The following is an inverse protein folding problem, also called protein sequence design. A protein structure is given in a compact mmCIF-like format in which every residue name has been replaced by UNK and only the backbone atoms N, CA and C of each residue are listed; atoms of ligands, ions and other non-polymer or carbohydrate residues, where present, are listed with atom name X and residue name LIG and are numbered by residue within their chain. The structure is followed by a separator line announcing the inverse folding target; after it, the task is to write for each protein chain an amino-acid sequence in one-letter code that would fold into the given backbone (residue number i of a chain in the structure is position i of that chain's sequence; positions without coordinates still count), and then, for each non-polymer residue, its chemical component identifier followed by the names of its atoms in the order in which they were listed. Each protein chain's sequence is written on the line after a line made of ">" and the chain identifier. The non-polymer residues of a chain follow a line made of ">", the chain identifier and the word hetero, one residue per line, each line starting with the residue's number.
data_IF_830256229523
#
_entry.id   IF_830256229523
#
_cell.length_a   1.000
_cell.length_b   1.000
_cell.length_c   1.000
_cell.angle_alpha   90.00
_cell.angle_beta   90.00
_cell.angle_gamma   90.00
#
_symmetry.space_group_name_H-M   'P 1'
#
loop_
_entity.id
_entity.type
_entity.pdbx_description
1 polymer ?
#
# COMPACT_ATOMS: atom_id res chain seq x y z
N UNK A 1 -77.07 28.82 18.47
CA UNK A 1 -75.80 29.17 17.19
C UNK A 1 -75.27 28.19 18.01
N UNK A 2 -75.07 27.05 16.39
CA UNK A 2 -75.32 25.69 17.12
C UNK A 2 -73.90 25.12 16.73
N UNK A 3 -73.53 24.28 17.47
CA UNK A 3 -71.80 23.71 18.23
C UNK A 3 -72.02 22.43 16.85
N UNK A 4 -72.48 22.22 15.92
CA UNK A 4 -72.46 21.23 15.06
C UNK A 4 -71.35 22.04 13.66
N UNK A 5 -71.12 23.35 13.67
CA UNK A 5 -70.30 23.86 12.50
C UNK A 5 -69.03 24.23 12.96
N UNK A 6 -68.13 23.84 14.24
CA UNK A 6 -67.13 23.69 14.54
C UNK A 6 -66.47 22.36 14.91
N UNK A 7 -66.72 21.56 14.68
CA UNK A 7 -66.38 19.97 14.83
C UNK A 7 -66.90 19.47 13.04
N UNK A 8 -66.91 20.45 12.30
CA UNK A 8 -67.13 19.79 10.65
C UNK A 8 -65.73 20.45 10.00
N UNK A 9 -64.57 21.27 10.78
CA UNK A 9 -63.53 22.04 10.11
C UNK A 9 -62.60 21.31 10.79
N UNK A 10 -62.51 20.74 11.27
CA UNK A 10 -61.32 19.98 12.38
C UNK A 10 -61.48 18.19 11.97
N UNK A 11 -62.09 17.58 11.03
CA UNK A 11 -62.23 16.51 10.71
C UNK A 11 -61.33 16.38 8.94
N UNK A 12 -61.90 17.11 8.37
CA UNK A 12 -61.41 17.91 6.67
C UNK A 12 -59.92 17.59 6.81
N UNK A 13 -58.89 18.08 8.06
CA UNK A 13 -57.87 18.43 8.32
C UNK A 13 -56.54 17.29 8.43
N UNK A 14 -57.72 15.82 8.69
CA UNK A 14 -56.96 14.95 9.69
C UNK A 14 -56.82 13.28 8.69
N UNK A 15 -57.73 13.38 7.34
CA UNK A 15 -57.98 12.27 5.80
C UNK A 15 -56.65 12.24 5.40
N UNK A 16 -55.79 13.50 4.87
CA UNK A 16 -55.17 13.63 4.13
C UNK A 16 -53.63 13.27 4.68
N UNK A 17 -53.48 12.07 5.50
CA UNK A 17 -52.08 11.25 5.66
C UNK A 17 -52.50 10.02 6.10
N UNK A 18 -53.69 9.24 5.16
CA UNK A 18 -53.65 7.65 5.04
C UNK A 18 -53.86 7.29 3.54
N UNK A 19 -52.69 7.35 2.87
CA UNK A 19 -53.55 6.82 1.35
C UNK A 19 -52.11 7.15 0.28
N UNK A 20 -51.39 6.11 0.76
CA UNK A 20 -49.87 5.85 -0.21
C UNK A 20 -48.98 5.40 0.21
N UNK A 21 -49.09 4.14 0.52
CA UNK A 21 -48.29 3.05 0.60
C UNK A 21 -48.15 2.03 -0.59
N UNK A 22 -47.45 2.40 -1.22
CA UNK A 22 -47.42 1.78 -2.19
C UNK A 22 -45.64 2.62 -3.30
N UNK A 23 -45.40 2.05 -2.97
CA UNK A 23 -43.39 2.95 -2.84
C UNK A 23 -43.33 2.45 -4.48
N UNK A 24 -42.69 3.23 -5.72
CA UNK A 24 -42.52 2.81 -6.61
C UNK A 24 -41.11 2.44 -6.33
N UNK A 25 -40.48 1.45 -6.72
CA UNK A 25 -39.14 0.73 -6.36
C UNK A 25 -38.19 1.30 -7.79
N UNK A 26 -38.12 2.72 -7.30
CA UNK A 26 -36.74 3.43 -7.79
C UNK A 26 -35.54 2.57 -8.18
N UNK A 27 -34.60 2.20 -8.54
CA UNK A 27 -33.12 1.90 -8.41
C UNK A 27 -32.39 3.34 -7.63
N UNK A 28 -31.97 2.63 -6.51
CA UNK A 28 -30.08 3.64 -5.71
C UNK A 28 -29.64 3.51 -6.90
N UNK A 29 -29.98 4.96 -8.37
CA UNK A 29 -28.54 5.44 -8.78
C UNK A 29 -27.09 5.88 -7.80
N UNK A 30 -26.81 5.36 -7.69
CA UNK A 30 -25.57 5.44 -6.65
C UNK A 30 -25.05 6.98 -7.39
N UNK A 31 -24.49 7.48 -7.33
CA UNK A 31 -23.74 8.47 -7.89
C UNK A 31 -22.75 8.31 -8.42
N UNK A 32 -22.12 7.66 -9.23
CA UNK A 32 -21.18 7.54 -9.96
C UNK A 32 -20.81 8.66 -11.09
N UNK A 33 -20.50 9.47 -10.19
CA UNK A 33 -19.21 10.48 -10.72
C UNK A 33 -18.16 9.73 -11.95
N UNK A 34 -18.23 10.79 -12.76
CA UNK A 34 -17.51 9.54 -14.12
C UNK A 34 -16.20 9.28 -13.79
N UNK A 35 -16.44 7.77 -13.12
CA UNK A 35 -14.95 7.39 -13.14
C UNK A 35 -14.33 7.13 -14.35
N UNK A 36 -13.53 7.75 -14.99
CA UNK A 36 -12.78 6.95 -16.58
C UNK A 36 -12.64 5.67 -16.22
N UNK A 37 -13.54 5.09 -16.51
CA UNK A 37 -13.50 3.62 -16.65
C UNK A 37 -14.28 3.11 -18.36
N UNK A 38 -12.57 3.51 -18.71
CA UNK A 38 -12.22 3.31 -20.02
C UNK A 38 -11.51 1.71 -19.68
N UNK A 39 -11.63 0.83 -20.06
CA UNK A 39 -10.57 -0.15 -19.68
C UNK A 39 -9.41 0.00 -20.69
N UNK A 40 -7.92 -0.48 -20.35
CA UNK A 40 -6.99 -1.14 -21.26
C UNK A 40 -6.85 -2.00 -22.04
N UNK A 41 -6.58 -2.08 -22.44
CA UNK A 41 -5.83 -3.67 -23.43
C UNK A 41 -6.42 -4.80 -22.40
N UNK A 42 -6.55 -5.24 -21.41
CA UNK A 42 -6.26 -5.97 -20.58
C UNK A 42 -7.39 -5.78 -19.40
N UNK A 43 -8.32 -5.10 -20.11
CA UNK A 43 -9.80 -4.90 -19.01
C UNK A 43 -9.37 -4.26 -17.56
N UNK A 44 -8.65 -3.78 -17.24
CA UNK A 44 -8.41 -2.59 -16.28
C UNK A 44 -8.48 -1.51 -16.17
N UNK A 45 -8.43 -0.20 -15.55
CA UNK A 45 -8.60 0.83 -15.77
C UNK A 45 -7.66 1.35 -16.57
N UNK A 46 -7.20 2.03 -17.41
CA UNK A 46 -6.46 2.85 -18.12
C UNK A 46 -5.69 3.68 -17.23
N UNK A 47 -4.15 3.49 -17.65
CA UNK A 47 -2.80 4.11 -17.05
C UNK A 47 -2.85 5.48 -17.50
N UNK A 48 -2.75 6.77 -16.73
CA UNK A 48 -2.66 7.64 -16.42
C UNK A 48 -1.19 8.41 -15.84
N UNK A 49 -0.23 9.24 -16.60
CA UNK A 49 1.52 9.40 -16.22
C UNK A 49 1.50 9.97 -15.17
N UNK A 50 2.74 9.76 -14.12
CA UNK A 50 2.85 10.84 -13.07
C UNK A 50 3.26 11.70 -13.77
N UNK A 51 2.60 13.19 -13.38
CA UNK A 51 3.20 14.63 -13.90
C UNK A 51 3.74 15.25 -12.93
N UNK A 52 3.70 15.25 -11.67
CA UNK A 52 4.63 15.93 -10.57
C UNK A 52 5.84 14.70 -10.34
N UNK A 53 7.06 15.31 -10.07
CA UNK A 53 8.44 14.19 -9.51
C UNK A 53 8.85 15.87 -8.95
N UNK A 54 9.09 15.67 -7.74
CA UNK A 54 10.09 16.17 -6.79
C UNK A 54 11.43 16.80 -7.56
N UNK A 55 12.07 17.86 -7.04
CA UNK A 55 13.04 18.42 -7.97
C UNK A 55 14.35 17.53 -7.72
N UNK A 56 14.21 16.77 -6.35
CA UNK A 56 15.23 16.15 -5.88
C UNK A 56 14.86 14.55 -6.57
N UNK A 57 13.96 13.89 -6.81
CA UNK A 57 13.82 13.03 -7.14
C UNK A 57 14.12 12.72 -8.79
N UNK A 58 14.20 13.79 -9.57
CA UNK A 58 14.58 14.21 -10.74
C UNK A 58 16.14 13.92 -10.84
N UNK A 59 16.67 14.44 -9.91
CA UNK A 59 18.45 13.96 -9.65
C UNK A 59 18.60 12.55 -9.38
N UNK A 60 17.52 11.95 -8.39
CA UNK A 60 17.89 10.91 -7.97
C UNK A 60 17.44 9.89 -9.17
N UNK A 61 16.52 9.92 -10.05
CA UNK A 61 16.29 9.00 -11.34
C UNK A 61 17.51 9.45 -12.60
N UNK A 62 18.62 10.53 -12.66
CA UNK A 62 19.71 10.89 -13.80
C UNK A 62 21.11 9.86 -12.95
N UNK A 63 20.55 10.02 -11.56
CA UNK A 63 21.96 8.96 -10.80
C UNK A 63 21.19 7.77 -11.05
N UNK A 64 20.41 7.01 -10.79
CA UNK A 64 19.48 6.01 -11.08
C UNK A 64 20.10 5.63 -12.45
N UNK A 65 19.75 6.21 -13.35
CA UNK A 65 19.79 5.92 -15.18
C UNK A 65 21.49 5.67 -15.37
N UNK A 66 22.32 6.81 -14.63
CA UNK A 66 23.79 6.40 -14.86
C UNK A 66 24.42 5.21 -14.41
N UNK A 67 24.07 5.00 -13.17
CA UNK A 67 24.05 3.45 -12.55
C UNK A 67 23.88 1.88 -12.97
N UNK A 68 22.76 2.34 -13.76
CA UNK A 68 21.84 0.93 -14.65
C UNK A 68 23.01 0.91 -16.16
N UNK A 69 23.55 1.76 -16.77
CA UNK A 69 23.94 1.18 -18.28
C UNK A 69 24.38 0.22 -18.38
N UNK A 70 25.03 -0.49 -17.70
CA UNK A 70 25.82 -1.67 -17.53
C UNK A 70 25.23 -2.67 -17.27
N UNK A 71 23.74 -2.93 -16.55
CA UNK A 71 23.27 -3.93 -15.96
C UNK A 71 22.35 -4.80 -16.92
N UNK A 72 22.33 -5.93 -17.38
CA UNK A 72 21.53 -6.79 -17.92
C UNK A 72 20.15 -6.62 -17.79
N UNK A 73 19.79 -5.64 -17.06
CA UNK A 73 18.60 -6.04 -16.59
C UNK A 73 17.85 -4.03 -17.00
N UNK A 74 18.60 -3.47 -17.28
CA UNK A 74 18.65 -1.78 -17.72
C UNK A 74 17.40 -1.53 -18.24
N UNK A 75 17.06 -2.54 -19.61
CA UNK A 75 15.59 -2.51 -20.13
C UNK A 75 14.26 -2.41 -19.65
N UNK A 76 14.70 -2.84 -18.01
CA UNK A 76 13.12 -2.61 -17.17
C UNK A 76 13.36 -1.56 -16.22
N UNK A 77 14.45 -0.54 -16.56
CA UNK A 77 13.95 0.54 -15.82
C UNK A 77 14.07 2.15 -16.71
N UNK A 78 11.92 2.00 -16.64
CA UNK A 78 11.27 2.81 -17.35
C UNK A 78 11.34 4.19 -16.65
N UNK A 79 11.13 5.27 -17.12
CA UNK A 79 11.32 6.59 -16.98
C UNK A 79 9.98 6.92 -17.09
N UNK A 80 9.46 6.73 -17.64
CA UNK A 80 7.50 6.96 -17.57
C UNK A 80 6.94 6.18 -16.46
N UNK A 81 6.18 6.40 -15.77
CA UNK A 81 5.49 6.21 -14.18
C UNK A 81 4.09 6.71 -14.47
N UNK A 82 3.20 5.54 -14.27
CA UNK A 82 2.03 5.68 -14.14
C UNK A 82 0.84 5.17 -12.75
N UNK A 83 -0.10 5.88 -13.01
CA UNK A 83 -1.25 5.24 -11.66
C UNK A 83 -2.30 4.59 -12.58
N UNK A 84 -3.14 3.67 -11.94
CA UNK A 84 -4.20 3.89 -12.82
C UNK A 84 -5.29 4.71 -12.84
N UNK A 85 -6.37 4.49 -13.87
CA UNK A 85 -6.82 6.82 -13.36
C UNK A 85 -8.35 6.77 -12.54
N UNK A 86 -8.37 5.22 -11.89
CA UNK A 86 -9.38 5.33 -10.90
C UNK A 86 -8.64 5.98 -9.26
N UNK A 87 -7.29 5.72 -9.29
CA UNK A 87 -6.74 6.84 -8.12
C UNK A 87 -6.37 7.68 -8.00
N UNK A 88 -5.99 8.47 -9.00
CA UNK A 88 -6.47 10.21 -8.80
C UNK A 88 -7.29 10.44 -7.61
N UNK A 89 -8.51 10.34 -7.57
CA UNK A 89 -10.07 10.32 -6.43
C UNK A 89 -9.19 10.29 -5.96
N UNK A 90 -8.83 9.37 -4.82
CA UNK A 90 -8.05 9.31 -3.53
C UNK A 90 -7.12 9.83 -2.81
N UNK A 91 -6.55 10.87 -4.09
CA UNK A 91 -5.15 11.74 -3.81
C UNK A 91 -5.86 12.93 -3.17
N UNK A 92 -7.15 13.59 -3.64
CA UNK A 92 -7.50 14.59 -3.34
C UNK A 92 -7.78 15.46 -1.96
N UNK A 93 -8.26 14.38 -1.14
CA UNK A 93 -8.70 14.42 0.14
C UNK A 93 -8.74 13.50 0.87
N UNK A 94 -8.32 13.16 2.49
CA UNK A 94 -8.30 12.42 3.24
C UNK A 94 -9.43 11.28 3.50
N UNK A 95 -9.54 10.19 3.25
CA UNK A 95 -10.30 9.13 3.37
C UNK A 95 -10.95 9.77 4.58
N UNK A 96 -12.37 9.17 4.78
CA UNK A 96 -13.14 9.47 5.99
C UNK A 96 -12.95 8.37 7.19
N UNK A 97 -13.05 8.43 8.30
CA UNK A 97 -12.46 7.90 9.47
C UNK A 97 -12.71 6.10 9.74
N UNK A 98 -13.87 6.17 9.28
CA UNK A 98 -14.69 4.73 8.90
C UNK A 98 -13.83 3.89 7.99
N UNK A 99 -12.66 4.80 7.08
CA UNK A 99 -11.82 3.46 6.30
C UNK A 99 -10.40 2.97 6.99
N UNK A 100 -10.57 3.73 8.15
CA UNK A 100 -8.91 2.93 9.13
C UNK A 100 -9.49 1.27 9.34
N UNK A 101 -8.21 0.81 9.35
CA UNK A 101 -8.09 -0.55 10.16
C UNK A 101 -7.25 -0.51 10.87
N UNK A 102 -7.70 -0.80 12.44
CA UNK A 102 -6.97 -0.77 13.56
C UNK A 102 -5.93 -1.44 13.23
N UNK A 103 -4.40 -1.92 13.90
CA UNK A 103 -3.54 -2.70 13.48
C UNK A 103 -3.87 -3.97 14.05
N UNK A 104 -4.08 -4.31 15.21
CA UNK A 104 -4.94 -5.34 16.15
C UNK A 104 -6.20 -6.10 14.77
N UNK A 105 -6.77 -5.11 13.91
CA UNK A 105 -7.77 -5.72 13.20
C UNK A 105 -7.32 -6.05 12.01
N UNK A 106 -6.00 -6.33 11.68
CA UNK A 106 -5.74 -6.58 10.57
C UNK A 106 -6.14 -8.27 9.92
N UNK A 107 -6.46 -9.05 10.85
CA UNK A 107 -7.39 -10.09 10.54
C UNK A 107 -8.60 -10.27 9.82
N UNK A 108 -8.61 -8.93 9.49
CA UNK A 108 -10.49 -8.72 8.76
C UNK A 108 -9.94 -8.89 7.34
N UNK A 109 -8.73 -8.64 6.76
CA UNK A 109 -7.83 -8.66 5.88
C UNK A 109 -8.31 -9.81 5.28
N UNK A 110 -8.51 -11.31 5.82
CA UNK A 110 -9.23 -12.35 5.56
C UNK A 110 -10.24 -12.57 5.01
N UNK A 111 -11.22 -12.03 5.50
CA UNK A 111 -12.73 -11.35 4.96
C UNK A 111 -12.40 -11.32 3.79
N UNK A 112 -14.01 -12.31 2.91
CA UNK A 112 -13.88 -11.79 1.41
C UNK A 112 -14.80 -10.88 1.14
N UNK A 113 -14.15 -10.45 -0.37
CA UNK A 113 -14.53 -9.50 -0.96
C UNK A 113 -13.54 -7.97 -0.55
N UNK A 114 -13.62 -6.75 -0.36
CA UNK A 114 -13.17 -5.53 0.01
C UNK A 114 -13.72 -4.85 0.85
N UNK A 115 -12.61 -4.31 1.74
CA UNK A 115 -13.09 -2.85 2.85
C UNK A 115 -14.00 -1.43 2.11
N UNK A 116 -14.68 -1.17 2.20
CA UNK A 116 -15.32 -0.25 2.49
C UNK A 116 -14.25 0.85 1.49
N UNK A 117 -12.73 1.10 1.97
CA UNK A 117 -11.76 2.00 1.70
C UNK A 117 -10.32 0.99 1.25
N UNK A 118 -10.85 0.65 0.42
CA UNK A 118 -9.16 -0.26 -0.17
C UNK A 118 -8.03 0.60 -0.57
N UNK A 119 -8.31 2.46 -0.83
CA UNK A 119 -7.21 2.63 -1.74
C UNK A 119 -7.83 4.30 -0.37
N UNK A 120 -6.93 5.02 -0.01
CA UNK A 120 -6.71 6.56 0.97
C UNK A 120 -5.71 6.15 1.89
N UNK A 121 -6.07 7.66 2.19
CA UNK A 121 -4.80 8.26 3.19
C UNK A 121 -5.49 8.78 4.12
N UNK A 122 -4.81 8.88 5.42
CA UNK A 122 -5.33 9.77 6.64
C UNK A 122 -4.05 9.67 7.99
N UNK A 123 -4.38 11.24 8.54
CA UNK A 123 -3.85 11.21 10.02
C UNK A 123 -4.57 10.87 10.74
N UNK A 124 -4.49 9.99 12.01
CA UNK A 124 -5.37 9.66 12.90
C UNK A 124 -4.76 10.85 14.07
N UNK A 125 -5.75 10.98 15.06
CA UNK A 125 -5.92 12.14 15.90
C UNK A 125 -4.21 11.98 17.11
N UNK A 126 -3.89 11.12 16.91
CA UNK A 126 -2.44 10.56 17.68
C UNK A 126 -1.30 11.31 17.12
N UNK A 127 -1.83 11.69 15.51
CA UNK A 127 -0.24 11.72 14.44
C UNK A 127 0.23 10.66 13.45
N UNK A 128 -0.31 8.99 13.94
CA UNK A 128 0.10 7.84 13.23
C UNK A 128 -0.37 8.22 11.57
N UNK A 129 0.28 8.51 10.65
CA UNK A 129 -0.32 8.43 9.19
C UNK A 129 -0.76 7.04 8.71
N UNK A 130 -2.18 6.35 8.15
CA UNK A 130 -2.22 5.27 7.72
C UNK A 130 -2.69 5.49 6.49
N UNK A 131 -2.00 4.31 6.02
CA UNK A 131 -2.24 4.10 4.33
C UNK A 131 -3.13 2.63 3.99
N UNK A 132 -3.85 3.01 3.50
CA UNK A 132 -4.74 1.94 2.58
C UNK A 132 -4.34 2.05 0.62
N UNK A 133 -3.64 0.69 0.13
CA UNK A 133 -3.55 0.65 -0.87
C UNK A 133 -4.42 -0.58 -1.76
N UNK A 134 -4.80 -0.84 -2.63
CA UNK A 134 -4.85 -1.96 -3.84
C UNK A 134 -4.36 -1.34 -4.97
N UNK A 135 -3.24 -2.41 -5.63
CA UNK A 135 -2.96 -2.22 -6.40
C UNK A 135 -3.06 -3.65 -7.31
N UNK A 136 -3.18 -3.73 -9.01
CA UNK A 136 -3.26 -4.61 -9.61
C UNK A 136 -1.99 -5.11 -10.37
N UNK A 137 -1.85 -6.55 -10.53
CA UNK A 137 -0.30 -7.04 -11.18
C UNK A 137 -1.20 -8.77 -11.87
N UNK A 138 -1.01 -8.21 -12.99
CA UNK A 138 -1.60 -8.64 -14.01
C UNK A 138 -0.57 -9.60 -14.69
N UNK A 139 -0.97 -10.95 -14.37
CA UNK A 139 0.08 -12.47 -15.04
C UNK A 139 1.22 -12.36 -14.29
N UNK A 140 1.25 -11.49 -13.02
CA UNK A 140 1.85 -11.90 -11.85
C UNK A 140 1.37 -13.08 -11.25
N UNK A 141 2.40 -13.71 -10.57
CA UNK A 141 2.09 -15.27 -9.25
C UNK A 141 2.87 -14.83 -7.82
N UNK A 142 2.31 -15.62 -7.28
CA UNK A 142 2.87 -15.47 -5.83
C UNK A 142 4.35 -15.83 -5.82
N UNK A 143 5.05 -16.73 -6.65
CA UNK A 143 6.33 -16.80 -6.48
C UNK A 143 7.72 -15.66 -6.94
N UNK A 144 6.87 -15.22 -8.19
CA UNK A 144 7.60 -13.74 -8.89
C UNK A 144 7.56 -12.74 -7.93
N UNK A 145 6.59 -12.61 -6.82
CA UNK A 145 6.09 -11.63 -5.28
C UNK A 145 7.74 -12.10 -4.60
N UNK A 146 7.59 -13.74 -4.38
CA UNK A 146 8.67 -13.73 -3.16
C UNK A 146 10.19 -13.90 -3.99
N UNK A 147 9.79 -14.24 -4.71
CA UNK A 147 11.13 -14.23 -5.69
C UNK A 147 11.67 -12.54 -5.70
N UNK A 148 11.41 -11.16 -5.96
CA UNK A 148 11.40 -10.29 -6.07
C UNK A 148 12.03 -9.79 -4.80
N UNK A 149 11.22 -9.92 -3.43
CA UNK A 149 11.46 -9.14 -2.01
C UNK A 149 12.88 -9.80 -2.08
N UNK A 150 13.50 -11.01 -2.12
CA UNK A 150 15.10 -11.08 -2.20
C UNK A 150 16.05 -10.96 -3.15
N UNK A 151 15.41 -10.73 -4.50
CA UNK A 151 16.42 -10.69 -5.88
C UNK A 151 17.03 -9.03 -5.35
N UNK A 152 15.58 -8.39 -5.07
CA UNK A 152 15.98 -6.62 -5.42
C UNK A 152 16.82 -5.94 -4.13
N UNK A 153 16.92 -6.50 -3.05
CA UNK A 153 17.68 -6.40 -1.89
C UNK A 153 19.39 -6.40 -1.59
N UNK A 154 19.83 -6.48 -3.02
CA UNK A 154 21.29 -7.04 -2.83
C UNK A 154 22.35 -5.45 -3.94
N UNK A 155 21.53 -5.67 -4.60
CA UNK A 155 22.06 -4.31 -5.75
C UNK A 155 20.90 -2.97 -5.83
N UNK A 156 21.85 -1.90 -5.40
CA UNK A 156 20.78 -0.65 -5.48
C UNK A 156 20.53 -0.38 -6.58
N UNK A 157 20.72 -1.20 -7.87
CA UNK A 157 20.12 -1.03 -9.06
C UNK A 157 19.15 -1.37 -9.21
N UNK A 158 18.46 -2.73 -8.82
CA UNK A 158 17.64 -3.69 -8.49
C UNK A 158 16.79 -3.15 -7.99
N UNK A 159 17.03 -2.18 -6.84
CA UNK A 159 16.02 -1.84 -5.89
C UNK A 159 15.41 -0.53 -6.89
N UNK A 160 16.29 0.24 -7.95
CA UNK A 160 15.78 1.40 -8.66
C UNK A 160 14.98 1.24 -9.69
N UNK A 161 14.81 -0.33 -10.00
CA UNK A 161 13.97 -0.48 -10.82
C UNK A 161 12.34 -0.19 -10.50
N UNK A 162 12.23 -0.89 -9.31
CA UNK A 162 10.79 -0.48 -8.56
C UNK A 162 10.24 0.50 -8.76
N UNK A 163 11.51 1.60 -8.21
CA UNK A 163 10.92 3.49 -7.88
C UNK A 163 12.08 3.91 -8.88
N UNK A 164 12.28 4.60 -10.09
CA UNK A 164 13.88 4.66 -10.69
C UNK A 164 13.69 6.35 -9.90
N UNK A 165 12.97 6.99 -9.92
CA UNK A 165 13.23 8.54 -9.35
C UNK A 165 13.39 8.41 -7.43
N UNK A 166 12.92 7.64 -6.86
CA UNK A 166 12.71 7.77 -5.36
C UNK A 166 13.89 6.34 -4.50
N UNK A 167 14.21 5.20 -5.47
CA UNK A 167 14.90 4.38 -4.32
C UNK A 167 15.88 4.48 -4.72
N UNK A 168 16.91 5.03 -3.85
CA UNK A 168 18.77 4.57 -3.79
C UNK A 168 19.19 3.93 -3.84
N UNK A 169 18.83 2.95 -2.67
CA UNK A 169 20.07 1.79 -2.02
C UNK A 169 19.00 1.34 -1.57
N UNK A 170 19.66 -0.21 -1.34
CA UNK A 170 19.34 -1.31 -0.48
C UNK A 170 20.05 -2.12 0.21
N UNK A 171 20.13 -2.79 1.05
CA UNK A 171 21.06 -3.86 1.68
C UNK A 171 20.32 -4.82 2.56
N UNK A 172 20.21 -6.09 2.14
CA UNK A 172 19.93 -7.19 3.27
C UNK A 172 20.97 -7.55 3.91
N UNK A 173 20.32 -8.02 5.35
CA UNK A 173 21.07 -8.43 6.28
C UNK A 173 21.65 -9.93 5.70
N UNK A 174 20.60 -10.44 4.99
CA UNK A 174 20.66 -11.59 4.58
C UNK A 174 21.58 -12.12 3.09
N UNK A 175 21.92 -11.18 2.57
CA UNK A 175 22.78 -11.19 1.20
C UNK A 175 23.37 -12.67 1.30
N UNK A 176 23.98 -13.10 1.74
CA UNK A 176 24.48 -14.56 1.82
C UNK A 176 23.63 -15.47 1.21
N UNK A 177 22.26 -15.34 1.47
CA UNK A 177 21.20 -15.95 0.99
C UNK A 177 20.78 -16.43 -0.09
N UNK A 178 21.40 -15.08 -1.39
CA UNK A 178 21.07 -14.59 -2.58
C UNK A 178 21.15 -16.56 -3.25
N UNK A 179 22.32 -16.85 -2.91
CA UNK A 179 23.20 -18.07 -4.12
C UNK A 179 22.49 -18.85 -3.47
N UNK A 180 21.63 -19.28 -2.47
CA UNK A 180 21.59 -20.66 -1.72
C UNK A 180 20.35 -21.36 -2.84
N UNK A 181 20.66 -22.27 -3.13
CA UNK A 181 19.38 -23.04 -4.04
C UNK A 181 18.69 -24.25 -3.33
N UNK A 182 18.83 -24.45 -1.95
CA UNK A 182 18.25 -25.17 -0.69
C UNK A 182 17.79 -24.42 0.09
N UNK A 183 17.42 -23.13 -0.06
CA UNK A 183 16.22 -22.44 0.33
C UNK A 183 15.09 -21.91 -0.53
N UNK A 184 13.89 -21.81 -0.10
CA UNK A 184 12.98 -21.12 -0.66
C UNK A 184 12.84 -19.75 -0.70
N UNK A 185 12.33 -19.10 -1.86
CA UNK A 185 11.90 -17.92 -2.02
C UNK A 185 12.09 -17.14 -0.63
N UNK A 186 11.08 -17.53 0.24
CA UNK A 186 10.58 -16.60 1.68
C UNK A 186 12.09 -17.13 2.93
N UNK A 187 12.53 -18.03 2.78
CA UNK A 187 13.33 -17.98 3.14
C UNK A 187 14.26 -17.65 3.28
N UNK A 188 14.56 -16.77 2.20
CA UNK A 188 15.70 -15.90 1.63
C UNK A 188 15.78 -14.27 2.29
N UNK A 189 14.22 -13.71 2.15
CA UNK A 189 13.84 -12.75 2.62
C UNK A 189 13.38 -12.24 4.20
N UNK A 190 12.40 -13.64 4.85
CA UNK A 190 11.69 -13.64 5.92
C UNK A 190 12.49 -13.14 7.49
N UNK A 191 12.82 -12.82 8.11
CA UNK A 191 13.32 -12.62 9.28
C UNK A 191 14.52 -11.61 8.83
N UNK A 192 14.93 -10.78 7.52
CA UNK A 192 16.21 -10.00 7.26
C UNK A 192 15.78 -8.73 7.68
N UNK A 193 16.55 -8.05 7.43
CA UNK A 193 16.42 -6.78 7.80
C UNK A 193 16.97 -5.98 6.58
N UNK A 194 16.27 -4.93 5.63
CA UNK A 194 16.72 -4.20 4.55
C UNK A 194 17.13 -3.25 5.08
N UNK A 195 18.26 -2.31 5.00
CA UNK A 195 18.37 -0.96 5.06
C UNK A 195 18.45 -0.29 3.46
N UNK A 196 17.01 0.20 3.66
CA UNK A 196 17.02 1.20 2.54
C UNK A 196 16.93 2.34 1.97
N UNK A 197 17.62 3.40 1.31
CA UNK A 197 17.40 4.61 1.42
C UNK A 197 16.64 4.97 0.44
N UNK A 198 15.76 6.22 0.14
CA UNK A 198 14.92 6.46 -0.79
C UNK A 198 13.86 7.89 -0.13
N UNK A 199 12.97 8.49 -1.50
CA UNK A 199 12.17 9.51 -1.01
C UNK A 199 10.68 9.20 -0.88
N UNK A 200 10.64 9.86 0.19
CA UNK A 200 9.10 9.71 -0.03
C UNK A 200 8.35 11.28 -0.25
N UNK A 201 8.13 11.41 -1.12
CA UNK A 201 7.89 12.90 -1.75
C UNK A 201 9.11 13.59 -1.87
N UNK A 202 9.24 14.49 -1.41
CA UNK A 202 10.40 15.32 -1.19
C UNK A 202 11.89 14.94 -0.47
N UNK A 203 10.80 14.51 0.61
CA UNK A 203 12.47 13.74 2.11
C UNK A 203 13.06 12.54 1.44
N UNK A 204 14.14 12.77 1.48
CA UNK A 204 14.81 11.85 1.68
C UNK A 204 15.14 11.37 2.80
N UNK A 205 15.04 10.39 2.91
CA UNK A 205 14.86 8.66 4.06
C UNK A 205 15.68 7.65 4.32
N UNK A 206 16.40 7.01 5.62
CA UNK A 206 16.80 5.94 5.25
C UNK A 206 15.66 5.16 6.13
N UNK A 207 15.45 3.72 6.56
CA UNK A 207 14.55 3.11 7.15
C UNK A 207 15.30 1.86 7.19
N UNK A 208 15.35 1.19 8.40
CA UNK A 208 15.65 -0.65 8.26
C UNK A 208 14.01 -1.26 8.34
N UNK A 209 13.57 -1.89 7.27
CA UNK A 209 12.57 -3.14 6.99
C UNK A 209 13.34 -4.44 7.53
N UNK A 210 12.16 -4.73 9.10
CA UNK A 210 12.20 -5.47 9.29
C UNK A 210 11.03 -6.97 9.21
N UNK A 211 11.75 -7.49 8.41
CA UNK A 211 10.61 -8.07 7.60
C UNK A 211 10.29 -9.44 8.70
N UNK A 212 9.07 -9.55 9.03
CA UNK A 212 8.04 -10.78 10.18
C UNK A 212 7.18 -11.66 9.68
N UNK A 213 7.09 -12.50 10.22
CA UNK A 213 6.07 -13.73 10.04
C UNK A 213 4.51 -12.96 10.21
N UNK A 214 3.72 -12.97 9.17
CA UNK A 214 2.00 -12.45 8.73
C UNK A 214 1.49 -12.83 10.38
N UNK A 215 1.97 -14.03 11.09
CA UNK A 215 0.79 -14.49 12.11
C UNK A 215 1.24 -13.30 13.55
N UNK A 216 2.37 -12.57 13.33
CA UNK A 216 2.48 -11.37 14.34
C UNK A 216 1.41 -10.40 14.31
N UNK A 217 0.33 -10.32 13.11
CA UNK A 217 -0.32 -9.44 12.93
C UNK A 217 -1.99 -10.67 12.72
N UNK A 218 -2.08 -11.85 13.31
CA UNK A 218 -3.20 -12.23 13.20
C UNK A 218 -3.18 -13.00 11.66
N UNK A 219 -2.43 -13.12 11.06
CA UNK A 219 -2.69 -13.60 9.17
C UNK A 219 -1.97 -14.75 9.12
N UNK A 220 -2.00 -15.97 9.92
CA UNK A 220 -1.07 -17.06 9.60
C UNK A 220 -1.13 -17.55 8.29
N UNK A 221 -0.06 -18.04 7.82
CA UNK A 221 0.07 -18.26 6.39
C UNK A 221 -1.13 -19.59 6.04
N UNK A 222 -1.38 -20.19 6.52
CA UNK A 222 -2.72 -21.13 6.27
C UNK A 222 -3.97 -20.64 6.20
N UNK A 223 -4.18 -19.37 7.04
CA UNK A 223 -5.68 -18.72 7.13
C UNK A 223 -5.33 -17.65 5.41
N UNK A 224 -4.16 -16.97 5.44
CA UNK A 224 -4.12 -16.64 3.93
C UNK A 224 -4.14 -17.03 3.02
N UNK A 225 -3.27 -18.43 2.64
CA UNK A 225 -3.76 -19.35 1.61
C UNK A 225 -5.07 -19.61 1.60
N UNK A 226 -6.09 -20.00 2.41
CA UNK A 226 -7.30 -20.25 2.51
C UNK A 226 -8.26 -19.26 1.79
N UNK A 227 -7.78 -17.98 2.53
CA UNK A 227 -8.49 -16.80 1.87
C UNK A 227 -8.50 -16.23 0.30
N UNK A 228 -7.20 -17.26 -0.13
CA UNK A 228 -6.78 -17.01 -1.43
C UNK A 228 -5.53 -16.20 -1.88
N UNK A 229 -5.02 -15.92 -0.53
CA UNK A 229 -3.65 -15.00 -0.65
C UNK A 229 -2.62 -16.28 -1.00
N UNK A 230 -1.32 -15.84 -2.12
CA UNK A 230 -0.63 -16.33 -2.85
C UNK A 230 0.74 -15.52 -1.72
N UNK A 231 0.72 -14.74 -1.44
CA UNK A 231 2.07 -14.15 -1.13
C UNK A 231 1.29 -13.15 0.11
N UNK A 232 2.40 -12.84 0.64
CA UNK A 232 2.64 -11.78 1.93
C UNK A 232 3.79 -11.42 2.37
N UNK A 233 3.96 -9.97 2.50
CA UNK A 233 5.34 -9.36 3.11
C UNK A 233 4.87 -8.38 4.32
N UNK A 234 5.20 -8.95 5.36
CA UNK A 234 4.86 -8.18 6.75
C UNK A 234 6.29 -7.54 7.36
N UNK A 235 6.18 -6.25 7.78
CA UNK A 235 7.36 -5.71 8.53
C UNK A 235 7.80 -4.61 9.61
N UNK A 236 8.05 -4.88 10.13
CA UNK A 236 8.40 -3.71 11.08
C UNK A 236 9.50 -2.77 10.56
N UNK A 237 8.34 -1.35 10.66
CA UNK A 237 9.74 -0.19 10.29
C UNK A 237 10.46 0.58 11.54
N UNK A 238 11.80 0.52 11.14
CA UNK A 238 12.86 1.28 12.21
C UNK A 238 13.26 2.28 11.76
N UNK A 239 14.04 3.15 12.61
CA UNK A 239 14.75 4.84 11.85
C UNK A 239 15.75 4.18 11.51
N UNK A 240 16.07 5.00 10.77
CA UNK A 240 17.72 4.84 9.69
C UNK A 240 18.58 4.72 11.02
N UNK A 241 18.61 5.76 11.57
CA UNK A 241 20.37 6.21 12.63
C UNK A 241 19.89 5.19 13.97
N UNK A 242 18.64 4.81 14.13
CA UNK A 242 18.22 4.07 15.38
C UNK A 242 17.98 2.80 15.05
N UNK A 243 18.48 1.87 14.72
CA UNK A 243 18.02 0.55 14.29
C UNK A 243 16.78 0.00 15.71
N UNK A 244 16.87 0.17 17.01
CA UNK A 244 16.64 -0.35 17.80
C UNK A 244 14.69 0.62 17.85
N UNK A 245 14.57 1.62 17.42
CA UNK A 245 13.32 2.69 17.04
C UNK A 245 12.73 1.88 16.44
N UNK A 246 11.76 1.35 16.66
CA UNK A 246 10.33 1.27 15.89
C UNK A 246 9.53 2.30 15.52
N UNK A 247 9.27 2.54 14.04
CA UNK A 247 8.40 3.43 13.86
C UNK A 247 6.98 3.51 12.77
N UNK A 248 6.87 1.99 12.58
CA UNK A 248 5.48 1.61 11.85
C UNK A 248 5.93 0.61 11.34
N UNK A 249 4.91 0.16 10.69
CA UNK A 249 4.08 -1.48 10.22
C UNK A 249 3.74 -1.31 8.59
N UNK A 250 4.07 -2.11 8.26
CA UNK A 250 3.27 -2.30 6.81
C UNK A 250 2.80 -3.79 6.56
N UNK A 251 1.64 -3.98 5.95
CA UNK A 251 1.34 -5.20 5.61
C UNK A 251 0.78 -5.15 3.89
N UNK A 252 1.72 -6.47 3.40
CA UNK A 252 1.57 -6.44 1.76
C UNK A 252 1.07 -7.83 1.27
N UNK A 253 -0.36 -7.92 1.22
CA UNK A 253 -0.77 -8.99 1.16
C UNK A 253 -1.33 -9.33 -0.65
N UNK A 254 -0.80 -9.88 -1.58
CA UNK A 254 -1.13 -10.23 -2.68
C UNK A 254 -2.08 -11.66 -2.94
N UNK A 255 -3.49 -11.39 -3.26
CA UNK A 255 -4.57 -11.79 -3.87
C UNK A 255 -4.89 -12.05 -4.81
N UNK A 256 -4.96 -13.81 -4.86
CA UNK A 256 -5.77 -14.00 -6.56
C UNK A 256 -6.59 -13.65 -7.48
N UNK A 257 -6.76 -12.80 -8.21
CA UNK A 257 -7.98 -12.72 -9.47
C UNK A 257 -7.59 -13.58 -10.45
N UNK A 258 -8.26 -13.14 -11.32
CA UNK A 258 -8.61 -13.72 -12.59
C UNK A 258 -7.29 -13.90 -13.06
N UNK A 259 -6.74 -12.80 -13.70
CA UNK A 259 -5.73 -12.38 -14.28
C UNK A 259 -4.32 -12.09 -13.53
N UNK A 260 -4.16 -12.50 -12.80
CA UNK A 260 -3.10 -12.59 -11.93
C UNK A 260 -3.15 -12.00 -10.14
N UNK A 261 -2.54 -11.47 -9.45
CA UNK A 261 -3.14 -10.71 -8.21
C UNK A 261 -3.61 -9.38 -8.42
N UNK A 262 -4.12 -9.16 -7.22
CA UNK A 262 -4.05 -8.45 -6.34
C UNK A 262 -3.35 -8.08 -4.97
N UNK A 263 -2.45 -6.71 -4.90
CA UNK A 263 -1.92 -6.59 -3.83
C UNK A 263 -2.65 -5.20 -2.46
N UNK A 264 -2.73 -6.11 -1.70
CA UNK A 264 -3.78 -5.31 -0.76
C UNK A 264 -2.51 -4.94 0.23
N UNK A 265 -2.32 -3.55 0.32
CA UNK A 265 -1.33 -3.01 0.75
C UNK A 265 -2.36 -1.91 2.70
N UNK A 266 -1.18 -2.34 3.24
CA UNK A 266 -1.88 -1.18 5.18
C UNK A 266 -0.19 -0.87 5.50
N UNK A 267 -0.58 0.34 5.80
CA UNK A 267 0.80 1.65 6.44
C UNK A 267 0.03 1.51 7.85
N UNK A 268 1.13 1.74 8.50
CA UNK A 268 0.58 2.30 9.98
C UNK A 268 1.97 3.01 10.77
N UNK A 269 2.30 4.03 9.71
CA UNK A 269 3.27 4.82 10.28
C UNK A 269 3.33 6.03 11.45
N UNK A 270 4.23 5.68 12.49
CA UNK A 270 4.23 6.46 13.31
C UNK A 270 3.46 5.92 14.54
N UNK A 271 2.69 4.90 14.41
CA UNK A 271 2.15 4.08 15.47
C UNK A 271 2.97 2.76 16.30
N UNK A 272 2.55 2.59 17.65
CA UNK A 272 3.01 2.17 18.55
C UNK A 272 4.78 1.82 18.52
N UNK A 273 5.31 3.35 18.40
CA UNK A 273 6.54 3.80 18.44
C UNK A 273 7.23 3.30 19.75
N UNK A 274 8.47 1.99 19.80
CA UNK A 274 9.03 2.20 20.85
C UNK A 274 10.09 1.66 20.68
N UNK A 275 11.00 1.63 21.57
CA UNK A 275 12.60 1.24 21.81
C UNK A 275 12.64 -0.02 21.87
N UNK A 276 13.75 -0.81 21.66
CA UNK A 276 13.89 -2.04 21.92
C UNK A 276 15.23 -2.16 22.82
N UNK A 277 15.54 -2.27 24.03
CA UNK A 277 16.60 -2.37 24.98
C UNK A 277 16.75 -3.67 25.85
N UNK A 278 17.56 -4.26 25.48
CA UNK A 278 18.01 -5.75 26.38
C UNK A 278 16.48 -6.83 26.24
N UNK A 279 16.03 -6.71 25.09
CA UNK A 279 14.70 -7.64 24.59
C UNK A 279 13.70 -7.25 25.35
N UNK A 280 13.65 -5.87 25.93
CA UNK A 280 12.42 -5.08 26.73
C UNK A 280 11.87 -3.83 25.87
N UNK A 281 10.65 -4.23 25.45
CA UNK A 281 9.84 -3.18 24.83
C UNK A 281 9.41 -1.61 25.44
N UNK A 282 10.31 -0.60 25.39
CA UNK A 282 9.73 0.32 26.12
C UNK A 282 9.34 1.63 24.91
N UNK A 283 7.99 1.78 25.73
CA UNK A 283 7.01 2.30 24.45
C UNK A 283 7.41 3.88 24.67
N UNK A 284 7.71 4.92 23.89
CA UNK A 284 7.74 6.63 24.09
C UNK A 284 6.67 6.77 22.94
N UNK A 285 5.79 6.38 22.56
CA UNK A 285 4.38 7.17 21.89
C UNK A 285 4.43 8.60 22.66
N UNK A 286 4.13 8.53 24.11
CA UNK A 286 3.47 9.67 24.70
C UNK A 286 5.39 10.99 24.51
N UNK A 287 6.17 10.77 24.80
CA UNK A 287 7.36 11.43 24.61
C UNK A 287 7.17 11.70 23.25
N UNK A 288 7.29 11.15 22.25
CA UNK A 288 7.55 11.34 20.17
C UNK A 288 6.40 12.20 19.98
N UNK A 289 4.74 12.24 20.91
CA UNK A 289 3.79 13.21 20.35
C UNK A 289 4.56 14.46 20.97
N UNK A 290 4.86 14.52 21.86
CA UNK A 290 5.12 15.54 22.38
C UNK A 290 6.39 16.71 22.39
N UNK A 291 6.93 16.21 21.62
CA UNK A 291 8.58 16.74 20.90
C UNK A 291 8.64 16.66 19.62
N UNK A 292 7.02 16.41 18.82
CA UNK A 292 7.16 16.65 17.74
C UNK A 292 7.46 15.90 16.68
N UNK A 293 8.01 14.34 17.13
CA UNK A 293 8.97 13.56 16.49
C UNK A 293 7.86 12.48 15.64
N UNK A 294 7.02 12.48 16.04
CA UNK A 294 5.36 11.95 15.37
C UNK A 294 4.98 12.69 13.64
N UNK A 295 5.10 14.35 14.06
CA UNK A 295 4.58 15.22 13.05
C UNK A 295 5.56 14.94 11.82
N UNK A 296 7.45 14.68 11.89
CA UNK A 296 7.83 14.59 10.77
C UNK A 296 8.34 13.28 10.37
N UNK A 297 8.08 12.37 10.98
CA UNK A 297 8.25 11.22 10.69
C UNK A 297 6.59 10.51 10.15
N UNK A 298 5.88 10.64 10.72
CA UNK A 298 4.40 10.64 9.97
C UNK A 298 3.61 11.60 10.07
N UNK A 299 2.01 11.45 9.98
CA UNK A 299 1.38 12.63 10.02
C UNK A 299 0.59 12.89 8.53
N UNK A 300 0.01 14.10 8.12
CA UNK A 300 -0.66 13.97 6.91
C UNK A 300 -0.13 13.85 5.50
N UNK A 301 0.88 14.62 5.47
CA UNK A 301 1.88 14.68 4.77
C UNK A 301 2.69 13.73 4.65
N UNK A 302 2.61 12.67 5.57
CA UNK A 302 3.64 11.53 5.15
C UNK A 302 2.12 10.64 4.47
N UNK A 303 1.21 10.55 5.18
CA UNK A 303 0.08 9.40 5.32
C UNK A 303 0.07 9.71 3.29
N UNK A 304 -0.44 11.20 2.81
CA UNK A 304 -0.62 11.48 1.33
C UNK A 304 0.63 11.40 0.24
N UNK A 305 1.94 11.48 0.94
CA UNK A 305 2.88 11.40 0.06
C UNK A 305 3.26 9.39 -0.62
N UNK A 306 3.17 9.09 1.17
CA UNK A 306 3.73 7.47 1.09
C UNK A 306 2.11 7.04 -0.23
N UNK A 307 0.51 7.20 0.04
CA UNK A 307 0.10 6.77 -0.94
C UNK A 307 0.35 6.65 -1.93
N UNK A 308 0.78 7.91 -2.63
CA UNK A 308 1.08 7.85 -3.86
C UNK A 308 2.18 7.17 -3.91
N UNK A 309 3.53 7.64 -3.09
CA UNK A 309 4.64 6.50 -3.18
C UNK A 309 4.43 4.94 -3.69
N UNK A 310 3.59 3.80 -2.65
CA UNK A 310 2.65 2.67 -2.70
C UNK A 310 2.17 2.47 -4.08
N UNK A 311 1.53 3.28 -4.82
CA UNK A 311 0.33 3.28 -6.04
C UNK A 311 1.56 3.51 -7.52
N UNK A 312 2.48 4.36 -7.13
CA UNK A 312 3.52 4.39 -8.04
C UNK A 312 4.48 3.43 -8.48
N UNK A 313 5.32 2.92 -6.99
CA UNK A 313 5.66 1.67 -6.91
C UNK A 313 5.65 0.36 -7.62
N UNK A 314 4.29 0.03 -6.93
CA UNK A 314 4.05 -1.28 -7.29
C UNK A 314 3.30 -1.42 -8.29
N UNK A 315 2.55 -0.36 -9.08
CA UNK A 315 2.18 -0.43 -10.53
C UNK A 315 3.05 -0.49 -11.66
N UNK A 316 4.04 0.47 -10.75
CA UNK A 316 5.24 0.36 -11.99
C UNK A 316 6.24 -1.19 -11.96
N UNK A 317 6.04 -1.68 -10.61
CA UNK A 317 6.28 -3.19 -10.55
C UNK A 317 5.98 -4.39 -11.21
N UNK A 318 4.91 -3.92 -11.14
CA UNK A 318 3.56 -5.08 -11.99
C UNK A 318 3.73 -4.81 -13.61
N UNK A 319 4.13 -3.90 -13.72
CA UNK A 319 4.38 -3.72 -15.19
C UNK A 319 5.49 -4.53 -15.89
N UNK A 320 6.47 -4.90 -15.17
CA UNK A 320 7.76 -5.91 -15.74
C UNK A 320 7.81 -7.45 -14.91
N UNK A 321 7.31 -7.25 -13.78
CA UNK A 321 7.50 -8.15 -12.85
C UNK A 321 7.58 -9.55 -13.59
N UNK A 322 6.21 -10.19 -14.23
CA UNK A 322 6.61 -11.08 -15.10
C UNK A 322 7.44 -11.52 -16.02
N UNK A 323 7.90 -10.54 -16.79
CA UNK A 323 8.91 -10.94 -17.58
C UNK A 323 10.48 -10.30 -16.95
N UNK A 324 10.59 -9.98 -15.84
CA UNK A 324 12.13 -9.99 -15.77
C UNK A 324 11.87 -10.97 -14.84
N UNK A 325 11.26 -11.56 -14.21
CA UNK A 325 11.45 -13.10 -13.51
C UNK A 325 11.50 -14.17 -14.41
N UNK A 326 10.85 -14.02 -15.61
CA UNK A 326 10.80 -15.08 -17.30
C UNK A 326 12.78 -14.78 -17.44
N UNK A 327 13.07 -13.57 -17.36
CA UNK A 327 14.17 -13.59 -17.57
C UNK A 327 14.94 -13.85 -16.76
N UNK A 328 15.11 -13.79 -15.74
CA UNK A 328 15.93 -14.95 -14.60
C UNK A 328 15.85 -15.78 -14.58
N UNK A 329 14.53 -16.96 -14.63
CA UNK A 329 14.26 -18.11 -14.75
C UNK A 329 14.85 -18.48 -16.03
N UNK A 330 15.27 -17.84 -17.23
CA UNK A 330 15.71 -18.07 -18.40
C UNK A 330 17.31 -17.96 -18.22
N UNK A 331 17.79 -17.74 -17.33
CA UNK A 331 19.10 -17.01 -16.84
C UNK A 331 20.08 -15.65 -17.73
N UNK A 332 19.29 -15.39 -18.74
CA UNK A 332 19.68 -13.97 -18.87
C UNK A 332 20.06 -12.90 -17.78
N UNK A 333 19.33 -12.83 -16.70
CA UNK A 333 20.29 -11.53 -15.70
C UNK A 333 21.71 -11.75 -14.93
N UNK A 334 22.14 -13.02 -15.53
CA UNK A 334 23.60 -13.39 -14.89
C UNK A 334 23.53 -14.21 -13.84
N UNK A 335 23.80 -15.11 -12.55
CA UNK A 335 23.87 -16.17 -11.74
C UNK A 335 24.05 -14.87 -9.86
#
# INVERSE_FOLDING_TARGET
>A
MDSSQLRQRTASRLSAISGQLSAPSSPTDAQTGNIMQNPDANGYPEKVPITYYPLNTQKAYRHNENRMKDKLYAKYCHRDLYLYADIPQYIREQMPAEGLLPIGDSHRLLEPGYHKHENGWRMLPDGTAYVTSRTRFPGSTGDMVRWWFWWHSVEPERYALWFPYDHLSARSTYADRLHRTDLSHTQKWLGSTHRVTEFIGSQKMTVHIHFVDPAQYGLPWDKLKAAGYEAAVCAELRDGLLPNLKIGDFLHLWRKTEDGLELRSRYWLGGGIHYKVMGMKVGIDYLAGALGFKKRMAGENIAYEHFIHDQTEFTNLASFLPDLYGDYMAGRLGK
#
